data_IF_277909076250
#
_entry.id   IF_277909076250
#
_cell.length_a   1.000
_cell.length_b   1.000
_cell.length_c   1.000
_cell.angle_alpha   90.00
_cell.angle_beta   90.00
_cell.angle_gamma   90.00
#
_symmetry.space_group_name_H-M   'P 1'
#
loop_
_entity.id
_entity.type
_entity.pdbx_description
1 polymer ?
#
# COMPACT_ATOMS: atom_id res chain seq x y z
N UNK A 1 66.67 27.58 11.53
CA UNK A 1 65.44 27.52 12.13
C UNK A 1 63.82 27.30 11.36
N UNK A 2 63.24 26.54 11.65
CA UNK A 2 62.18 25.90 10.52
C UNK A 2 60.80 27.01 10.54
N UNK A 3 60.72 26.27 8.73
CA UNK A 3 59.00 26.53 8.77
C UNK A 3 58.07 25.69 9.03
N UNK A 4 57.22 25.96 9.30
CA UNK A 4 55.67 24.89 9.71
C UNK A 4 54.56 25.45 9.03
N UNK A 5 53.93 24.73 8.07
CA UNK A 5 53.35 24.63 7.28
C UNK A 5 52.18 23.76 7.70
N UNK A 6 50.99 24.47 7.30
CA UNK A 6 49.59 24.50 8.07
C UNK A 6 48.85 24.15 6.49
N UNK A 7 48.24 22.33 6.26
CA UNK A 7 47.50 22.10 5.34
C UNK A 7 45.99 22.10 6.26
N UNK A 8 44.61 23.44 6.14
CA UNK A 8 43.65 23.16 6.20
C UNK A 8 42.75 22.66 4.93
N UNK A 9 42.43 21.40 5.46
CA UNK A 9 41.51 20.37 4.96
C UNK A 9 40.22 21.52 4.68
N UNK A 10 39.91 21.08 3.38
CA UNK A 10 38.34 21.33 2.94
C UNK A 10 37.17 20.54 3.51
N UNK A 11 36.51 21.01 4.55
CA UNK A 11 35.60 21.03 5.64
C UNK A 11 34.19 20.30 4.44
N UNK A 12 33.83 19.60 3.95
CA UNK A 12 32.97 19.02 3.26
C UNK A 12 31.72 19.07 4.11
N UNK A 13 31.15 20.39 4.40
CA UNK A 13 29.91 20.62 4.83
C UNK A 13 28.85 19.40 4.69
N UNK A 14 28.74 18.16 4.87
CA UNK A 14 27.16 17.68 4.38
C UNK A 14 26.02 17.94 4.95
N UNK A 15 25.65 19.16 4.36
CA UNK A 15 24.69 19.50 4.55
C UNK A 15 23.49 18.50 4.54
N UNK A 16 23.52 17.69 5.47
CA UNK A 16 22.08 16.81 6.28
C UNK A 16 21.09 17.84 5.70
N UNK A 17 20.45 17.87 4.92
CA UNK A 17 19.07 19.39 4.89
C UNK A 17 18.44 18.40 5.99
N UNK A 18 17.60 19.40 6.65
CA UNK A 18 16.69 18.90 7.56
C UNK A 18 15.26 18.34 6.70
N UNK A 19 15.39 16.69 6.40
CA UNK A 19 14.15 16.41 5.35
C UNK A 19 12.71 16.97 6.28
N UNK A 20 12.14 17.63 5.79
CA UNK A 20 11.29 18.33 6.21
C UNK A 20 10.29 17.27 6.57
N UNK A 21 9.92 16.50 7.48
CA UNK A 21 9.42 15.35 8.18
C UNK A 21 8.20 14.91 7.30
N UNK A 22 8.26 13.88 6.23
CA UNK A 22 7.93 14.13 5.27
C UNK A 22 6.49 12.88 6.07
N UNK A 23 5.37 13.18 5.91
CA UNK A 23 4.71 12.29 6.85
C UNK A 23 4.89 10.74 5.46
N UNK A 24 5.09 9.49 6.91
CA UNK A 24 5.27 8.60 6.31
C UNK A 24 4.11 7.87 5.49
N UNK A 25 4.10 7.29 4.41
CA UNK A 25 3.73 6.22 3.42
C UNK A 25 3.42 5.09 4.18
N UNK A 26 2.33 3.94 4.40
CA UNK A 26 1.58 2.73 4.39
C UNK A 26 0.70 2.51 3.73
N UNK A 27 0.61 1.13 3.95
CA UNK A 27 -0.44 -0.18 3.45
C UNK A 27 -1.55 0.25 4.27
N UNK A 28 -2.67 0.65 4.16
CA UNK A 28 -3.58 0.20 5.49
C UNK A 28 -4.88 -0.25 4.80
N UNK A 29 -5.50 -0.89 5.43
CA UNK A 29 -6.92 -1.74 5.45
C UNK A 29 -8.21 -0.61 5.56
N UNK A 30 -8.93 -0.10 4.27
CA UNK A 30 -9.91 0.80 4.98
C UNK A 30 -10.97 -0.24 4.11
N UNK A 31 -12.24 -0.42 5.61
CA UNK A 31 -13.52 -0.89 5.22
C UNK A 31 -13.30 -2.43 4.09
N UNK A 32 -11.99 -3.13 4.67
CA UNK A 32 -12.10 -4.10 3.99
C UNK A 32 -10.77 -4.39 2.66
N UNK A 33 -10.48 -3.06 1.84
CA UNK A 33 -9.79 -3.04 0.70
C UNK A 33 -8.61 -2.15 1.46
N UNK A 34 -7.72 -2.91 0.30
CA UNK A 34 -5.85 -2.36 0.68
C UNK A 34 -5.36 -0.93 0.31
N UNK A 35 -5.55 -0.06 0.76
CA UNK A 35 -4.94 1.48 0.46
C UNK A 35 -3.45 1.71 0.65
N UNK A 36 -2.93 2.76 -0.14
CA UNK A 36 -1.66 3.20 0.07
C UNK A 36 -2.09 4.71 0.72
N UNK A 37 -1.79 4.80 2.07
CA UNK A 37 -2.15 6.14 2.70
C UNK A 37 -0.65 6.64 3.03
N UNK A 38 -1.43 8.25 3.64
CA UNK A 38 0.07 9.44 3.79
C UNK A 38 -0.67 9.33 5.48
N UNK A 39 0.17 8.87 6.09
CA UNK A 39 -0.38 9.29 8.18
C UNK A 39 -0.16 11.07 8.52
N UNK A 40 -1.60 11.35 8.95
CA UNK A 40 -1.16 12.63 9.01
C UNK A 40 -0.85 13.38 10.51
N UNK A 41 -0.68 11.93 11.72
CA UNK A 41 -0.15 12.05 12.57
C UNK A 41 0.79 11.15 12.91
N UNK A 42 2.35 11.10 12.73
CA UNK A 42 2.88 10.22 13.08
C UNK A 42 3.17 10.36 14.59
N UNK A 43 3.03 11.02 15.44
CA UNK A 43 2.87 10.90 17.04
C UNK A 43 2.17 10.52 17.99
N UNK A 44 1.27 9.33 17.28
CA UNK A 44 0.81 8.32 18.19
C UNK A 44 0.07 8.17 19.18
N UNK A 45 -0.92 9.65 19.13
CA UNK A 45 -1.81 9.94 19.54
C UNK A 45 -3.02 9.25 19.34
N UNK A 46 -3.03 7.91 18.71
CA UNK A 46 -4.06 7.22 18.33
C UNK A 46 -4.60 6.72 19.78
N UNK A 47 -5.50 7.49 20.32
CA UNK A 47 -7.25 7.04 21.01
C UNK A 47 -8.25 6.12 20.15
N UNK A 48 -8.46 5.09 20.82
CA UNK A 48 -8.74 3.71 20.07
C UNK A 48 -10.06 4.38 20.08
N UNK A 49 -10.73 5.98 20.24
CA UNK A 49 -11.72 6.28 20.15
C UNK A 49 -11.84 7.98 19.25
N UNK A 50 -10.85 8.01 18.56
CA UNK A 50 -10.43 9.20 17.91
C UNK A 50 -10.49 8.66 16.74
N UNK A 51 -10.58 9.39 15.47
CA UNK A 51 -11.00 8.87 14.14
C UNK A 51 -9.20 9.72 13.92
N UNK A 52 -8.68 8.81 12.80
CA UNK A 52 -7.21 9.19 12.59
C UNK A 52 -7.80 9.82 10.84
N UNK A 53 -7.21 10.90 10.68
CA UNK A 53 -7.53 11.65 9.80
C UNK A 53 -6.17 10.95 8.85
N UNK A 54 -6.43 10.64 7.13
CA UNK A 54 -5.48 9.82 6.80
C UNK A 54 -6.06 10.38 4.87
N UNK A 55 -4.59 10.43 4.09
CA UNK A 55 -4.89 10.99 2.51
C UNK A 55 -4.72 9.76 2.41
N UNK A 56 -5.33 9.44 1.34
CA UNK A 56 -5.91 8.51 -0.03
C UNK A 56 -5.29 8.37 -1.00
N UNK A 57 -4.41 7.78 -1.60
CA UNK A 57 -4.05 7.32 -2.75
C UNK A 57 -4.53 6.48 -3.33
N UNK A 58 -5.21 6.69 -4.69
CA UNK A 58 -5.43 5.08 -5.51
C UNK A 58 -4.45 4.65 -6.81
N UNK A 59 -4.54 3.55 -6.61
CA UNK A 59 -3.44 2.77 -8.02
C UNK A 59 -4.39 3.27 -9.29
N UNK A 60 -3.16 3.91 -9.88
CA UNK A 60 -3.81 4.24 -11.39
C UNK A 60 -2.99 3.68 -12.33
N UNK A 61 -2.05 3.27 -12.17
CA UNK A 61 -1.49 2.54 -12.99
C UNK A 61 0.12 2.16 -12.65
N UNK A 62 0.45 0.47 -13.01
CA UNK A 62 1.92 0.23 -12.51
C UNK A 62 2.45 0.24 -10.80
N UNK A 63 3.07 1.46 -11.14
CA UNK A 63 3.97 1.60 -9.64
C UNK A 63 3.25 3.28 -9.04
N UNK A 64 2.53 3.90 -9.73
CA UNK A 64 2.02 4.94 -9.58
C UNK A 64 0.59 5.55 -8.83
N UNK A 65 0.60 5.74 -7.78
CA UNK A 65 -0.93 6.25 -7.32
C UNK A 65 -0.90 7.69 -7.28
N UNK A 66 -2.42 7.88 -7.18
CA UNK A 66 -2.45 9.55 -7.48
C UNK A 66 -3.59 9.88 -6.03
N UNK A 67 -3.14 10.75 -5.41
CA UNK A 67 -4.06 11.31 -4.27
C UNK A 67 -5.44 11.51 -5.09
N UNK A 68 -6.41 10.79 -3.83
CA UNK A 68 -7.98 10.60 -4.25
C UNK A 68 -8.39 11.85 -3.10
N UNK A 69 -8.34 11.52 -2.16
CA UNK A 69 -8.86 12.22 -0.84
C UNK A 69 -8.38 12.29 0.54
N UNK A 70 -8.99 13.07 1.43
CA UNK A 70 -8.40 13.60 3.14
C UNK A 70 -9.99 12.59 3.40
N UNK A 71 -9.38 11.63 4.60
CA UNK A 71 -10.92 10.99 5.18
C UNK A 71 -10.47 10.93 6.54
N UNK A 72 -11.30 11.20 7.12
CA UNK A 72 -11.22 10.31 8.85
C UNK A 72 -11.98 9.07 9.32
N UNK A 73 -11.18 8.01 9.52
CA UNK A 73 -11.39 6.84 9.57
C UNK A 73 -11.37 6.16 11.20
N UNK A 74 -12.82 5.43 11.20
CA UNK A 74 -12.80 4.86 12.35
C UNK A 74 -12.03 3.45 13.01
N UNK A 75 -11.17 3.64 14.41
CA UNK A 75 -10.36 3.19 14.11
C UNK A 75 -10.18 1.30 14.13
N UNK A 76 -11.74 0.86 14.29
CA UNK A 76 -12.03 -0.58 13.86
C UNK A 76 -12.43 -0.92 12.31
N UNK A 77 -12.03 0.30 11.49
CA UNK A 77 -12.06 0.29 10.35
C UNK A 77 -10.78 0.53 9.29
N UNK A 78 -9.88 0.57 10.60
CA UNK A 78 -8.95 1.33 9.87
C UNK A 78 -7.24 0.57 10.47
N UNK A 79 -6.48 -0.31 9.58
CA UNK A 79 -5.57 -1.36 10.06
C UNK A 79 -4.49 -0.56 9.13
N UNK A 80 -3.42 -0.24 9.88
CA UNK A 80 -2.09 -0.16 9.01
C UNK A 80 -1.73 -1.75 8.86
N UNK A 81 -0.99 -2.17 7.64
CA UNK A 81 -0.60 -3.21 7.43
C UNK A 81 0.99 -3.20 7.40
N UNK A 82 1.49 -2.23 6.46
CA UNK A 82 2.96 -2.17 6.46
C UNK A 82 2.99 -0.70 6.34
N UNK A 83 4.14 -0.15 7.20
CA UNK A 83 4.92 1.01 6.57
C UNK A 83 6.19 1.01 5.98
N UNK A 84 5.80 1.77 4.75
CA UNK A 84 6.72 2.27 3.58
C UNK A 84 8.41 3.08 4.07
N UNK A 85 8.85 2.69 3.75
CA UNK A 85 10.12 3.38 3.62
C UNK A 85 10.70 4.36 2.55
N UNK A 86 11.03 5.49 3.26
CA UNK A 86 11.01 6.50 2.22
C UNK A 86 11.84 6.36 0.50
N UNK A 87 13.21 5.49 0.96
CA UNK A 87 13.82 5.02 0.13
C UNK A 87 13.28 3.96 -0.71
N UNK A 88 11.90 3.47 -0.86
CA UNK A 88 11.29 2.89 -1.47
C UNK A 88 9.75 3.43 -2.41
N UNK A 89 9.69 5.12 -2.02
CA UNK A 89 8.49 6.13 -2.34
C UNK A 89 8.76 6.82 -3.18
N UNK A 90 8.82 7.85 -4.26
CA UNK A 90 9.00 8.67 -4.47
C UNK A 90 7.67 9.60 -4.47
N UNK A 91 7.67 10.79 -3.69
CA UNK A 91 6.24 11.41 -3.41
C UNK A 91 6.25 12.76 -4.31
N UNK A 92 5.44 13.03 -5.05
CA UNK A 92 5.45 14.23 -5.82
C UNK A 92 4.30 14.98 -5.72
N UNK A 93 4.86 15.56 -4.21
CA UNK A 93 3.20 17.24 -3.81
C UNK A 93 2.46 17.77 -4.95
N UNK A 94 3.49 18.39 -5.69
CA UNK A 94 2.76 19.71 -6.69
C UNK A 94 1.56 18.44 -7.40
N UNK A 95 2.05 17.06 -7.88
CA UNK A 95 0.95 16.34 -8.61
C UNK A 95 0.10 15.41 -7.81
N UNK A 96 0.14 15.49 -6.78
CA UNK A 96 -0.24 14.48 -5.62
C UNK A 96 -0.14 13.07 -6.31
N UNK A 97 0.97 12.58 -6.36
CA UNK A 97 1.22 11.32 -7.23
C UNK A 97 2.09 10.67 -6.44
N UNK A 98 2.21 9.57 -6.15
CA UNK A 98 3.32 8.72 -5.13
C UNK A 98 3.50 7.44 -6.30
N UNK A 99 5.31 7.34 -6.70
CA UNK A 99 5.44 6.52 -7.46
C UNK A 99 5.91 4.99 -6.45
N UNK A 100 5.59 4.15 -6.44
CA UNK A 100 6.56 3.34 -5.57
C UNK A 100 7.31 2.19 -6.32
N UNK A 101 8.24 1.54 -5.51
CA UNK A 101 9.04 0.45 -6.01
C UNK A 101 8.38 -0.63 -6.36
N UNK A 102 8.70 -1.40 -7.62
CA UNK A 102 7.80 -2.53 -7.82
C UNK A 102 7.65 -3.53 -7.08
N UNK A 103 8.56 -3.85 -6.36
CA UNK A 103 8.87 -4.83 -5.41
C UNK A 103 7.89 -4.11 -3.81
N UNK A 104 7.37 -2.98 -4.06
CA UNK A 104 6.42 -2.53 -2.69
C UNK A 104 5.11 -2.95 -3.08
N UNK A 105 4.88 -2.77 -5.08
CA UNK A 105 3.65 -3.19 -5.33
C UNK A 105 3.42 -4.85 -5.12
N UNK A 106 4.31 -5.27 -5.51
CA UNK A 106 4.41 -6.99 -5.36
C UNK A 106 4.24 -7.48 -4.02
N UNK A 107 4.69 -6.34 -2.54
CA UNK A 107 3.52 -6.55 -1.52
C UNK A 107 2.58 -6.26 -1.08
N UNK A 108 1.93 -5.30 -1.72
CA UNK A 108 0.46 -4.95 -1.65
C UNK A 108 -0.11 -5.93 -2.35
N UNK A 109 -0.31 -6.30 -3.28
CA UNK A 109 -0.72 -7.41 -4.00
C UNK A 109 -1.04 -8.29 -3.46
N UNK A 110 0.08 -9.21 -2.49
CA UNK A 110 0.03 -10.27 -1.68
C UNK A 110 -1.14 -9.25 -0.43
N UNK A 111 -0.98 -8.18 0.25
CA UNK A 111 -1.78 -7.84 1.05
C UNK A 111 -3.22 -8.00 0.69
N UNK A 112 -3.44 -7.38 0.02
CA UNK A 112 -4.73 -7.24 -1.19
C UNK A 112 -5.58 -8.77 -1.41
N UNK A 113 -4.47 -9.79 -1.52
CA UNK A 113 -5.13 -11.20 -1.74
C UNK A 113 -5.50 -12.15 -0.72
N UNK A 114 -4.70 -11.53 0.58
CA UNK A 114 -5.14 -12.22 1.76
C UNK A 114 -6.26 -11.30 2.28
N UNK A 115 -6.78 -10.26 2.55
CA UNK A 115 -7.45 -9.45 2.54
C UNK A 115 -8.72 -9.84 2.10
N UNK A 116 -8.92 -10.25 0.72
CA UNK A 116 -9.82 -10.78 -0.24
C UNK A 116 -10.43 -12.12 0.38
N UNK A 117 -11.27 -12.34 1.79
CA UNK A 117 -12.05 -13.20 1.43
C UNK A 117 -13.41 -13.15 1.25
N UNK A 118 -13.87 -13.74 0.04
CA UNK A 118 -15.03 -13.93 -0.66
C UNK A 118 -15.03 -12.62 -1.45
N UNK A 119 -14.98 -12.59 -2.86
CA UNK A 119 -15.77 -13.67 -3.57
C UNK A 119 -15.31 -13.86 -4.88
N UNK A 120 -14.76 -15.40 -5.15
CA UNK A 120 -14.20 -15.97 -6.00
C UNK A 120 -15.68 -16.02 -6.70
N UNK A 121 -15.31 -16.07 -8.44
CA UNK A 121 -15.99 -15.72 -9.64
C UNK A 121 -17.12 -16.99 -9.64
N UNK A 122 -17.74 -17.26 -9.64
CA UNK A 122 -18.75 -17.88 -10.02
C UNK A 122 -19.21 -18.56 -11.63
N UNK A 123 -17.99 -19.11 -12.03
CA UNK A 123 -18.03 -19.51 -13.20
C UNK A 123 -18.32 -21.59 -13.45
N UNK A 124 -19.48 -21.68 -13.07
CA UNK A 124 -19.54 -22.97 -13.16
C UNK A 124 -20.38 -23.32 -14.34
N UNK A 125 -20.07 -23.12 -15.76
CA UNK A 125 -20.63 -23.77 -16.52
C UNK A 125 -20.28 -25.24 -16.26
N UNK A 126 -21.65 -25.82 -16.44
CA UNK A 126 -22.01 -27.07 -15.71
C UNK A 126 -22.13 -27.81 -17.21
N UNK A 127 -21.55 -28.40 -17.99
CA UNK A 127 -21.45 -28.99 -18.80
C UNK A 127 -21.70 -30.73 -18.17
N UNK A 128 -23.07 -31.01 -18.80
CA UNK A 128 -23.63 -32.35 -18.36
C UNK A 128 -23.71 -33.37 -19.70
N UNK A 129 -22.49 -34.33 -18.97
CA UNK A 129 -22.32 -35.59 -20.19
C UNK A 129 -23.56 -36.57 -20.04
N UNK A 130 -23.92 -36.82 -21.22
CA UNK A 130 -24.98 -37.52 -21.39
C UNK A 130 -24.11 -39.45 -20.84
N UNK A 131 -24.81 -40.32 -20.02
CA UNK A 131 -24.58 -41.63 -20.45
C UNK A 131 -25.64 -42.19 -19.11
N UNK A 132 -26.76 -42.65 -19.74
CA UNK A 132 -27.67 -44.21 -19.12
C UNK A 132 -28.12 -44.98 -19.99
N UNK A 133 -27.02 -46.16 -20.05
CA UNK A 133 -27.13 -47.02 -21.02
C UNK A 133 -28.31 -47.96 -20.62
N UNK A 134 -29.53 -48.64 -21.34
CA UNK A 134 -30.08 -49.80 -21.95
C UNK A 134 -30.07 -50.79 -20.13
N UNK A 135 -31.43 -50.95 -20.24
CA UNK A 135 -31.73 -52.44 -19.55
C UNK A 135 -33.60 -52.71 -20.26
N UNK A 136 -33.25 -54.06 -20.71
CA UNK A 136 -34.44 -54.89 -21.32
C UNK A 136 -35.68 -55.33 -20.52
N UNK A 137 -37.12 -55.24 -21.01
CA UNK A 137 -37.89 -56.60 -20.94
C UNK A 137 -39.18 -55.65 -20.15
N UNK A 138 -40.19 -55.82 -20.40
CA UNK A 138 -40.87 -57.04 -21.71
C UNK A 138 -42.39 -57.17 -21.05
N UNK A 139 -43.56 -57.97 -21.93
CA UNK A 139 -44.79 -57.92 -21.78
C UNK A 139 -45.94 -56.88 -21.42
N UNK A 140 -47.11 -57.04 -21.38
CA UNK A 140 -48.52 -57.39 -22.08
C UNK A 140 -49.04 -57.35 -23.48
#
# INVERSE_FOLDING_TARGET
MAAVAYPSAPHTVSMSEPASAALPFAFAQIKGAVCLVQLTDPSGSSSPLMYSDVRVFRHEFITIFRYSHCTSVHPSDFQVLELLDGCCTAYEEDKGTVCLAREVMARMQRLASVGGGATAPHHAISHIPGSRSSRVARIH
#
